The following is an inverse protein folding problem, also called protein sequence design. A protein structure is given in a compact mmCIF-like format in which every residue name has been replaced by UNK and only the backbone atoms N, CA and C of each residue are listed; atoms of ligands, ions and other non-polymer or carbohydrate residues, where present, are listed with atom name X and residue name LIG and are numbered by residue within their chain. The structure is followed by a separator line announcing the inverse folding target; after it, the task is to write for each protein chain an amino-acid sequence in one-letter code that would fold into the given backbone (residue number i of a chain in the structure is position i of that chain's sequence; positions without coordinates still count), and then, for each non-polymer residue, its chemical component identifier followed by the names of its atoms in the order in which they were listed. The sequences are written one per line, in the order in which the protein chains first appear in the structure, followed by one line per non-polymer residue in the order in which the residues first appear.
data_IF_137343600781
#
_entry.id   IF_137343600781
#
_cell.length_a   1.000
_cell.length_b   1.000
_cell.length_c   1.000
_cell.angle_alpha   90.00
_cell.angle_beta   90.00
_cell.angle_gamma   90.00
#
_symmetry.space_group_name_H-M   'P 1'
#
loop_
_entity.id
_entity.type
_entity.pdbx_description
1 polymer ?
#
# COMPACT_ATOMS: atom_id res chain seq x y z
N UNK A 1 47.81 10.83 20.60
CA UNK A 1 47.51 10.55 19.63
C UNK A 1 46.26 9.55 19.58
N UNK A 2 45.16 10.11 19.01
CA UNK A 2 43.72 10.08 18.69
C UNK A 2 43.30 8.64 17.72
N UNK A 3 42.92 7.52 18.55
CA UNK A 3 42.60 6.66 17.54
C UNK A 3 40.88 6.17 17.56
N UNK A 4 40.78 7.04 16.68
CA UNK A 4 39.19 7.00 16.17
C UNK A 4 38.42 5.47 16.45
N UNK A 5 37.48 4.89 17.32
CA UNK A 5 37.23 3.61 17.44
C UNK A 5 35.90 3.56 16.57
N UNK A 6 36.22 4.09 15.10
CA UNK A 6 35.19 3.88 14.10
C UNK A 6 35.43 2.12 13.38
N UNK A 7 35.03 1.26 14.39
CA UNK A 7 34.69 0.02 14.08
C UNK A 7 33.15 -0.02 13.75
N UNK A 8 33.26 0.06 12.36
CA UNK A 8 32.35 -0.70 11.28
C UNK A 8 31.55 -1.49 11.63
N UNK A 9 30.23 -1.15 12.00
CA UNK A 9 29.25 -2.73 12.33
C UNK A 9 29.30 -3.13 10.61
N UNK A 10 29.95 -4.23 10.36
CA UNK A 10 30.31 -5.25 9.26
C UNK A 10 29.08 -6.04 8.88
N UNK A 11 28.01 -5.45 9.22
CA UNK A 11 26.71 -6.31 8.92
C UNK A 11 25.39 -5.52 9.55
N UNK A 12 24.41 -5.27 8.97
CA UNK A 12 23.03 -4.52 9.31
C UNK A 12 22.21 -5.86 10.32
N UNK A 13 22.53 -6.81 9.97
CA UNK A 13 21.82 -8.33 10.43
C UNK A 13 22.78 -8.57 12.02
N UNK A 14 23.76 -8.04 12.57
CA UNK A 14 24.21 -8.03 13.75
C UNK A 14 23.67 -7.19 14.42
N UNK A 15 23.26 -5.94 14.10
CA UNK A 15 22.75 -4.86 14.39
C UNK A 15 21.33 -5.01 14.84
N UNK A 16 20.35 -6.06 14.13
CA UNK A 16 19.17 -6.60 14.35
C UNK A 16 19.19 -7.57 15.49
N UNK A 17 20.33 -8.59 15.53
CA UNK A 17 20.47 -9.50 16.46
C UNK A 17 20.97 -9.01 17.68
N UNK A 18 21.85 -7.57 18.14
CA UNK A 18 21.75 -6.94 19.15
C UNK A 18 20.45 -6.11 19.56
N UNK A 19 20.08 -5.76 18.88
CA UNK A 19 18.47 -4.51 19.18
C UNK A 19 17.46 -5.32 19.14
N UNK A 20 17.39 -6.91 18.71
CA UNK A 20 16.23 -7.56 19.54
C UNK A 20 16.00 -8.33 20.24
N UNK A 21 16.89 -8.32 21.26
CA UNK A 21 16.45 -8.68 23.36
C UNK A 21 14.68 -8.48 23.10
N UNK A 22 14.25 -7.49 23.12
CA UNK A 22 13.04 -7.13 23.66
C UNK A 22 12.09 -6.75 22.17
N UNK A 23 10.71 -7.74 22.16
CA UNK A 23 10.13 -7.48 20.92
C UNK A 23 9.24 -6.09 21.20
N UNK A 24 9.38 -5.53 22.08
CA UNK A 24 8.45 -4.41 22.10
C UNK A 24 9.42 -2.88 21.28
N UNK A 25 10.71 -3.09 21.28
CA UNK A 25 11.50 -2.48 20.50
C UNK A 25 12.40 -2.41 19.18
N UNK A 26 11.94 -3.79 18.45
CA UNK A 26 12.32 -3.65 17.12
C UNK A 26 11.84 -3.20 16.03
N UNK A 27 12.49 -2.59 15.01
CA UNK A 27 12.22 -1.97 14.42
C UNK A 27 11.07 -2.71 13.21
N UNK A 28 10.87 -4.04 13.42
CA UNK A 28 10.10 -5.19 12.81
C UNK A 28 8.85 -5.11 13.19
N UNK A 29 8.66 -4.21 14.36
CA UNK A 29 6.81 -4.18 15.35
C UNK A 29 6.73 -3.29 14.58
N UNK A 30 7.63 -1.74 14.67
CA UNK A 30 7.36 -0.72 13.81
C UNK A 30 6.85 -1.02 12.42
N UNK A 31 7.52 -1.55 11.90
CA UNK A 31 7.18 -1.76 9.86
C UNK A 31 6.49 -2.89 10.25
N UNK A 32 5.92 -3.69 11.01
CA UNK A 32 4.37 -4.57 10.75
C UNK A 32 3.27 -3.87 11.37
N UNK A 33 3.41 -2.27 11.97
CA UNK A 33 2.44 -1.88 12.09
C UNK A 33 2.16 -0.46 10.98
N UNK A 34 3.26 -0.29 10.28
CA UNK A 34 3.44 0.38 8.89
C UNK A 34 2.31 -0.65 7.82
N UNK A 35 2.95 -1.70 7.58
CA UNK A 35 2.61 -2.47 7.23
C UNK A 35 1.10 -2.64 6.73
N UNK A 36 0.67 -3.00 7.86
CA UNK A 36 -0.91 -2.95 8.29
C UNK A 36 -1.70 -1.68 7.90
N UNK A 37 -1.26 -0.94 8.03
CA UNK A 37 -2.16 0.71 7.89
C UNK A 37 -2.03 0.75 6.50
N UNK A 38 -0.78 0.42 5.81
CA UNK A 38 -0.87 0.52 4.18
C UNK A 38 -1.49 -0.63 3.52
N UNK A 39 -1.41 -1.83 3.97
CA UNK A 39 -2.38 -2.90 3.75
C UNK A 39 -3.70 -2.40 3.42
N UNK A 40 -4.44 -1.84 4.23
CA UNK A 40 -5.59 -1.92 4.91
C UNK A 40 -5.86 -0.21 4.11
N UNK A 41 -5.27 0.67 4.10
CA UNK A 41 -5.25 2.07 3.01
C UNK A 41 -5.00 1.46 1.73
N UNK A 42 -4.41 0.74 1.34
CA UNK A 42 -4.59 0.44 -0.09
C UNK A 42 -5.54 -0.87 -0.52
N UNK A 43 -6.06 -1.56 0.32
CA UNK A 43 -6.96 -2.72 0.19
C UNK A 43 -8.88 -0.91 -0.25
N UNK A 44 -8.64 -0.50 0.71
CA UNK A 44 -9.59 0.11 0.72
C UNK A 44 -9.71 1.06 -0.90
N UNK A 45 -8.57 1.79 -1.07
CA UNK A 45 -8.27 2.60 -2.68
C UNK A 45 -8.73 1.75 -3.62
N UNK A 46 -8.49 0.34 -3.34
CA UNK A 46 -8.73 -0.48 -4.51
C UNK A 46 -10.31 -0.82 -4.72
N UNK A 47 -10.86 -0.83 -3.72
CA UNK A 47 -12.16 -1.97 -3.43
C UNK A 47 -13.10 -0.02 -3.90
N UNK A 48 -12.62 0.92 -3.18
CA UNK A 48 -13.50 2.10 -3.49
C UNK A 48 -13.06 2.98 -5.29
N UNK A 49 -12.36 2.36 -6.10
CA UNK A 49 -11.91 2.81 -6.96
C UNK A 49 -12.19 2.38 -7.55
N UNK A 50 -12.26 0.83 -7.35
CA UNK A 50 -12.93 -0.29 -8.43
C UNK A 50 -14.57 -0.14 -8.82
N UNK A 51 -14.69 0.37 -7.48
CA UNK A 51 -16.21 0.48 -6.93
C UNK A 51 -17.13 1.56 -8.16
N UNK A 52 -16.47 2.72 -8.14
CA UNK A 52 -16.54 3.80 -8.27
C UNK A 52 -16.19 4.19 -10.35
N UNK A 53 -15.20 3.11 -10.47
CA UNK A 53 -15.34 2.88 -12.13
C UNK A 53 -16.06 1.84 -12.73
N UNK A 54 -16.73 1.15 -12.25
CA UNK A 54 -17.49 0.38 -12.47
C UNK A 54 -18.88 1.14 -12.56
N UNK A 55 -19.49 1.84 -11.29
CA UNK A 55 -20.51 2.58 -11.74
C UNK A 55 -20.75 3.43 -13.10
N UNK A 56 -19.25 4.06 -12.92
CA UNK A 56 -19.03 4.84 -14.47
C UNK A 56 -19.13 4.48 -15.78
N UNK A 57 -18.98 2.70 -15.61
CA UNK A 57 -18.92 2.03 -16.81
C UNK A 57 -20.70 1.75 -16.99
N UNK A 58 -21.50 1.92 -15.82
CA UNK A 58 -22.58 1.01 -16.03
C UNK A 58 -23.41 2.19 -16.42
N UNK A 59 -23.06 3.52 -15.98
CA UNK A 59 -24.03 4.49 -16.70
C UNK A 59 -23.37 4.97 -17.95
N UNK A 60 -22.33 4.57 -18.91
CA UNK A 60 -21.72 4.86 -19.83
C UNK A 60 -22.65 3.92 -20.77
N UNK A 61 -22.64 2.46 -20.43
CA UNK A 61 -23.21 1.54 -21.38
C UNK A 61 -24.80 1.78 -21.18
N UNK A 62 -25.40 2.60 -20.60
CA UNK A 62 -26.87 2.80 -20.16
C UNK A 62 -27.34 4.10 -21.69
N UNK A 63 -26.08 5.19 -21.71
CA UNK A 63 -26.05 6.17 -22.53
C UNK A 63 -25.87 5.55 -23.81
N UNK A 64 -24.98 4.63 -23.97
CA UNK A 64 -24.74 3.94 -25.12
C UNK A 64 -25.97 2.99 -25.50
N UNK A 65 -26.63 2.01 -24.85
CA UNK A 65 -28.08 1.49 -25.19
C UNK A 65 -28.94 2.55 -25.63
N UNK A 66 -28.99 3.54 -24.60
CA UNK A 66 -30.26 4.72 -25.01
C UNK A 66 -30.15 5.42 -26.44
N UNK A 67 -28.80 5.86 -26.54
CA UNK A 67 -28.50 6.72 -27.92
C UNK A 67 -28.51 5.94 -29.03
N UNK A 68 -28.18 4.40 -29.19
CA UNK A 68 -28.14 3.37 -30.35
C UNK A 68 -30.20 3.23 -29.80
N UNK A 69 -30.86 3.20 -29.47
CA UNK A 69 -32.33 2.88 -29.36
C UNK A 69 -33.04 4.65 -30.14
N UNK A 70 -32.70 5.39 -29.89
CA UNK A 70 -32.54 6.84 -30.36
C UNK A 70 -32.52 6.57 -31.64
N UNK A 71 -31.41 6.06 -31.92
CA UNK A 71 -30.65 6.03 -33.93
C UNK A 71 -31.68 5.33 -34.33
N UNK A 72 -31.77 4.05 -33.67
CA UNK A 72 -33.16 3.47 -34.22
C UNK A 72 -34.25 3.44 -34.64
N UNK A 73 -34.60 4.33 -33.60
CA UNK A 73 -35.79 4.97 -33.92
C UNK A 73 -36.29 5.84 -34.63
N UNK A 74 -35.41 7.33 -35.39
CA UNK A 74 -35.41 8.27 -36.31
C UNK A 74 -34.85 8.16 -37.56
#
# INVERSE_FOLDING_TARGET
MTSSPTRKLRNPLQGVLVGGADPASSPLYSFSAILKIGVAGGAAEIVFGVSAWMAVLVMLAAVFVYGLVIHWVH
#
